data_IF_700699212671
#
_entry.id   IF_700699212671
#
_cell.length_a   1.000
_cell.length_b   1.000
_cell.length_c   1.000
_cell.angle_alpha   90.00
_cell.angle_beta   90.00
_cell.angle_gamma   90.00
#
_symmetry.space_group_name_H-M   'P 1'
#
loop_
_entity.id
_entity.type
_entity.pdbx_description
1 polymer ?
#
# COMPACT_ATOMS: atom_id res chain seq x y z
N UNK A 1 -3.46 9.61 9.37
CA UNK A 1 -3.89 8.09 8.61
C UNK A 1 -5.59 8.16 8.77
N UNK A 2 -6.80 9.03 9.73
CA UNK A 2 -8.15 9.18 8.82
C UNK A 2 -7.97 10.11 8.35
N UNK A 3 -7.06 11.17 7.84
CA UNK A 3 -7.10 12.24 6.57
C UNK A 3 -6.77 11.57 5.79
N UNK A 4 -5.84 10.76 5.38
CA UNK A 4 -5.59 9.65 4.36
C UNK A 4 -6.37 8.99 3.50
N UNK A 5 -7.30 7.66 5.07
CA UNK A 5 -8.35 7.26 4.29
C UNK A 5 -9.47 8.05 4.22
N UNK A 6 -9.78 9.27 4.85
CA UNK A 6 -10.87 9.81 4.76
C UNK A 6 -10.55 10.71 2.75
N UNK A 7 -9.37 10.80 2.52
CA UNK A 7 -8.85 11.30 1.56
C UNK A 7 -9.11 10.22 0.01
N UNK A 8 -9.16 9.30 0.45
CA UNK A 8 -8.77 7.70 -0.31
C UNK A 8 -10.57 8.10 -0.07
N UNK A 9 -11.26 7.92 0.40
CA UNK A 9 -13.00 7.75 0.70
C UNK A 9 -13.41 8.60 -0.08
N UNK A 10 -13.07 10.02 0.12
CA UNK A 10 -13.56 11.12 -0.59
C UNK A 10 -13.27 11.10 -1.73
N UNK A 11 -12.04 10.83 -2.47
CA UNK A 11 -12.08 10.34 -3.83
C UNK A 11 -12.42 9.31 -4.36
N UNK A 12 -12.41 7.95 -3.49
CA UNK A 12 -12.88 6.62 -4.22
C UNK A 12 -13.89 6.24 -3.48
N UNK A 13 -15.14 6.66 -2.70
CA UNK A 13 -16.30 5.90 -1.92
C UNK A 13 -17.45 6.80 -2.71
N UNK A 14 -17.52 7.59 -3.61
CA UNK A 14 -18.55 7.40 -4.61
C UNK A 14 -17.28 7.24 -6.11
N UNK A 15 -16.70 6.64 -6.43
CA UNK A 15 -15.69 6.30 -7.61
C UNK A 15 -15.85 4.65 -7.24
N UNK A 16 -15.75 3.86 -6.37
CA UNK A 16 -15.67 2.15 -6.45
C UNK A 16 -17.11 2.03 -6.96
N UNK A 17 -18.24 2.63 -6.72
CA UNK A 17 -19.39 2.10 -6.36
C UNK A 17 -20.22 1.98 -7.63
N UNK A 18 -19.77 3.03 -8.49
CA UNK A 18 -20.75 3.38 -9.89
C UNK A 18 -19.72 3.60 -11.01
N UNK A 19 -20.40 2.71 -12.01
CA UNK A 19 -19.80 2.53 -13.55
C UNK A 19 -17.80 2.26 -13.43
N UNK A 20 -18.00 1.00 -12.77
CA UNK A 20 -16.57 0.35 -13.33
C UNK A 20 -17.15 -0.66 -14.26
N UNK A 21 -16.35 0.34 -15.42
CA UNK A 21 -15.90 -0.71 -16.53
C UNK A 21 -14.87 -1.80 -16.47
N UNK A 22 -14.40 -2.64 -16.41
CA UNK A 22 -13.72 -3.54 -16.29
C UNK A 22 -12.93 -3.23 -17.39
N UNK A 23 -11.23 -3.01 -17.18
CA UNK A 23 -10.38 -3.04 -18.41
C UNK A 23 -9.84 -4.51 -18.06
N UNK A 24 -8.95 -4.69 -19.51
CA UNK A 24 -8.49 -6.31 -19.48
C UNK A 24 -8.01 -6.88 -18.37
N UNK A 25 -8.35 -8.11 -18.00
CA UNK A 25 -7.42 -8.30 -17.30
C UNK A 25 -5.96 -8.86 -17.89
N UNK A 26 -4.94 -8.32 -17.49
CA UNK A 26 -3.40 -9.09 -17.19
C UNK A 26 -3.40 -9.26 -16.39
N UNK A 27 -2.47 -10.54 -15.89
CA UNK A 27 -2.16 -11.63 -14.92
C UNK A 27 -1.61 -10.69 -13.52
N UNK A 28 -1.24 -9.28 -13.83
CA UNK A 28 -0.02 -8.60 -12.75
C UNK A 28 -0.85 -7.13 -12.68
N UNK A 29 -1.69 -6.93 -13.54
CA UNK A 29 -2.57 -5.18 -13.14
C UNK A 29 -4.43 -5.38 -13.62
N UNK A 30 -4.56 -4.92 -12.48
CA UNK A 30 -5.82 -4.78 -12.62
C UNK A 30 -6.24 -3.22 -13.17
N UNK A 31 -6.79 -3.16 -14.31
CA UNK A 31 -7.72 -1.42 -15.09
C UNK A 31 -8.63 -1.40 -15.01
N UNK A 32 -8.48 -0.51 -14.28
CA UNK A 32 -9.93 0.20 -13.87
C UNK A 32 -10.40 0.91 -14.60
N UNK A 33 -11.36 1.31 -15.33
CA UNK A 33 -11.99 2.23 -16.09
C UNK A 33 -13.28 3.21 -15.28
N UNK A 34 -13.10 4.54 -14.98
CA UNK A 34 -14.05 5.29 -14.44
C UNK A 34 -14.45 6.17 -15.43
N UNK A 35 -15.63 6.70 -15.58
CA UNK A 35 -16.07 7.38 -16.43
C UNK A 35 -16.91 8.91 -15.35
N UNK A 36 -16.50 10.03 -15.06
CA UNK A 36 -16.84 11.22 -14.12
C UNK A 36 -17.20 12.00 -15.20
N UNK A 37 -18.74 11.91 -14.68
CA UNK A 37 -19.80 13.45 -15.72
C UNK A 37 -20.30 14.55 -13.88
N UNK A 38 -20.28 15.56 -14.61
CA UNK A 38 -19.96 16.81 -13.75
C UNK A 38 -21.48 17.82 -14.05
N UNK A 39 -21.43 18.58 -13.84
CA UNK A 39 -23.12 19.44 -13.93
C UNK A 39 -22.09 21.01 -14.23
N UNK A 40 -21.08 20.78 -13.72
CA UNK A 40 -19.97 22.14 -13.93
C UNK A 40 -18.98 21.70 -14.80
N UNK A 41 -17.57 22.22 -15.03
CA UNK A 41 -16.73 22.15 -15.23
C UNK A 41 -15.89 21.26 -14.47
N UNK A 42 -15.06 19.99 -15.33
CA UNK A 42 -14.21 19.01 -14.47
C UNK A 42 -13.14 19.55 -13.54
N UNK A 43 -12.84 20.09 -12.29
CA UNK A 43 -11.66 20.19 -11.68
C UNK A 43 -11.57 19.56 -10.37
N UNK A 44 -10.69 18.90 -9.62
CA UNK A 44 -10.81 18.62 -8.74
C UNK A 44 -9.47 19.11 -7.99
N UNK A 45 -10.34 19.77 -6.66
CA UNK A 45 -9.38 20.56 -6.20
C UNK A 45 -8.17 19.28 -4.92
N UNK A 46 -7.29 19.74 -5.04
CA UNK A 46 -6.41 18.92 -4.27
C UNK A 46 -6.69 19.03 -2.68
N UNK A 47 -7.03 18.08 -1.53
CA UNK A 47 -7.76 18.39 -0.69
C UNK A 47 -7.37 18.78 0.64
N UNK A 48 -5.52 18.84 0.38
CA UNK A 48 -4.89 19.54 1.20
C UNK A 48 -4.62 21.24 1.17
N UNK A 49 -4.61 21.69 -0.08
CA UNK A 49 -4.72 23.06 -0.08
C UNK A 49 -6.11 23.77 -1.53
N UNK A 50 -6.67 24.85 -0.90
CA UNK A 50 -8.01 25.09 -2.01
C UNK A 50 -7.05 26.14 -2.97
N UNK A 51 -6.12 25.66 -3.33
CA UNK A 51 -5.00 26.73 -4.31
C UNK A 51 -4.51 26.19 -5.00
N UNK A 52 -4.78 24.50 -5.06
CA UNK A 52 -4.08 23.84 -6.39
C UNK A 52 -5.57 23.06 -6.73
N UNK A 53 -5.51 22.46 -8.39
CA UNK A 53 -6.31 21.98 -8.72
C UNK A 53 -5.98 21.48 -9.88
N UNK A 54 -6.85 20.02 -10.54
CA UNK A 54 -6.69 19.48 -11.80
C UNK A 54 -7.43 19.74 -12.01
N UNK A 55 -7.58 20.45 -13.54
CA UNK A 55 -8.62 20.98 -14.51
C UNK A 55 -8.39 20.20 -15.29
N UNK A 56 -9.25 19.89 -16.22
CA UNK A 56 -9.72 19.10 -17.37
C UNK A 56 -10.11 20.35 -18.47
N UNK A 57 -9.36 19.49 -19.68
CA UNK A 57 -9.79 20.67 -20.94
C UNK A 57 -10.12 19.96 -22.06
N UNK A 58 -10.66 20.07 -23.18
CA UNK A 58 -10.76 19.16 -24.45
C UNK A 58 -9.69 19.64 -25.15
N UNK A 59 -8.62 18.67 -25.69
CA UNK A 59 -7.26 18.94 -26.16
C UNK A 59 -7.33 19.50 -27.75
N UNK A 60 -8.70 19.63 -28.39
CA UNK A 60 -8.83 20.17 -29.47
C UNK A 60 -9.62 21.65 -29.31
N UNK A 61 -10.37 21.68 -28.52
CA UNK A 61 -11.18 23.33 -28.49
C UNK A 61 -10.95 23.81 -27.27
N UNK A 62 -9.91 23.69 -26.75
CA UNK A 62 -8.87 23.87 -25.80
C UNK A 62 -10.13 24.25 -24.45
N UNK A 63 -11.36 24.27 -24.78
CA UNK A 63 -12.58 24.60 -23.37
C UNK A 63 -12.34 23.37 -22.08
N UNK A 64 -13.13 23.99 -21.20
CA UNK A 64 -13.39 23.04 -20.03
C UNK A 64 -14.08 21.91 -20.58
N UNK A 65 -13.81 20.27 -19.91
CA UNK A 65 -14.72 19.59 -20.22
C UNK A 65 -15.52 19.36 -18.76
N UNK A 66 -17.10 18.51 -18.94
CA UNK A 66 -17.74 18.57 -17.90
C UNK A 66 -17.94 16.84 -17.94
N UNK A 67 -17.32 16.04 -18.49
CA UNK A 67 -17.40 15.08 -18.57
C UNK A 67 -15.70 14.57 -19.11
N UNK A 68 -15.34 12.93 -18.46
CA UNK A 68 -13.66 12.59 -18.53
C UNK A 68 -13.95 10.81 -18.29
N UNK A 69 -13.10 10.67 -19.21
CA UNK A 69 -13.05 9.00 -18.89
C UNK A 69 -11.25 8.73 -17.80
N UNK A 70 -11.56 8.03 -16.90
CA UNK A 70 -10.70 7.84 -16.54
C UNK A 70 -9.95 6.37 -15.86
N UNK A 71 -8.20 6.12 -16.72
CA UNK A 71 -8.13 4.78 -16.10
C UNK A 71 -7.25 4.78 -15.23
N UNK A 72 -7.80 4.13 -13.87
CA UNK A 72 -7.11 4.00 -12.70
C UNK A 72 -6.40 2.80 -12.77
N UNK A 73 -5.39 2.45 -12.04
CA UNK A 73 -4.57 1.06 -12.04
C UNK A 73 -4.64 1.42 -10.76
N UNK A 74 -4.71 0.18 -9.56
CA UNK A 74 -4.40 0.46 -8.04
C UNK A 74 -3.36 -0.85 -7.98
N UNK A 75 -2.87 -0.68 -7.41
CA UNK A 75 -1.36 -2.01 -6.51
C UNK A 75 -0.76 -1.36 -5.52
N UNK A 76 -0.02 -2.66 -5.14
CA UNK A 76 0.52 -2.42 -4.28
C UNK A 76 2.30 -2.54 -4.19
N UNK A 77 3.06 -1.80 -3.61
CA UNK A 77 4.54 -1.69 -3.60
C UNK A 77 4.62 -2.47 -2.20
N UNK A 78 5.92 -3.18 -1.86
CA UNK A 78 6.95 -3.62 -1.19
C UNK A 78 8.04 -3.05 -0.91
N UNK A 79 8.20 -2.53 0.34
CA UNK A 79 9.25 -1.79 0.10
C UNK A 79 10.91 -2.44 0.70
N UNK A 80 10.38 -3.69 0.98
CA UNK A 80 11.40 -4.68 1.44
C UNK A 80 11.63 -6.06 0.51
N UNK A 81 10.80 -6.29 0.11
CA UNK A 81 10.32 -7.97 -1.15
C UNK A 81 9.95 -6.92 -2.22
N UNK A 82 10.71 -7.46 -3.30
CA UNK A 82 10.70 -7.35 -4.84
C UNK A 82 9.74 -7.90 -5.63
N UNK A 83 8.82 -8.98 -4.85
CA UNK A 83 6.92 -9.35 -5.80
C UNK A 83 6.27 -8.44 -5.46
N UNK A 84 6.01 -7.95 -6.28
CA UNK A 84 4.32 -7.33 -6.95
C UNK A 84 3.48 -8.28 -6.06
N UNK A 85 2.42 -7.55 -5.63
CA UNK A 85 1.40 -8.50 -4.80
C UNK A 85 0.17 -7.86 -5.47
N UNK A 86 -0.68 -8.70 -6.20
CA UNK A 86 -2.25 -8.35 -7.00
C UNK A 86 -3.06 -8.52 -5.65
N UNK A 87 -4.24 -7.63 -6.00
CA UNK A 87 -5.05 -6.73 -4.77
C UNK A 87 -5.46 -8.21 -5.53
N UNK A 88 -6.26 -8.19 -3.95
CA UNK A 88 -7.78 -9.50 -4.16
C UNK A 88 -8.26 -8.76 -2.74
N UNK A 89 -9.49 -9.68 -2.67
CA UNK A 89 -10.12 -9.29 -1.23
C UNK A 89 -9.36 -9.47 -0.04
N UNK A 90 -8.90 -9.70 0.05
CA UNK A 90 -8.31 -10.35 1.45
C UNK A 90 -6.66 -9.38 2.02
N UNK A 91 -6.11 -8.36 0.66
CA UNK A 91 -4.81 -7.72 0.74
C UNK A 91 -5.19 -6.80 2.06
N UNK A 92 -6.07 -6.29 2.98
CA UNK A 92 -6.12 -5.78 4.48
C UNK A 92 -6.42 -6.94 5.88
N UNK A 93 -7.21 -8.27 5.08
CA UNK A 93 -7.13 -8.93 6.15
C UNK A 93 -6.03 -9.28 7.17
N UNK A 94 -6.73 -9.82 8.38
CA UNK A 94 -5.57 -10.73 9.22
C UNK A 94 -4.93 -11.60 8.58
N UNK A 95 -5.33 -11.92 7.70
CA UNK A 95 -3.99 -13.41 7.23
C UNK A 95 -3.05 -12.79 6.77
N UNK A 96 -3.42 -11.73 5.64
CA UNK A 96 -2.22 -10.83 4.92
C UNK A 96 -1.07 -10.14 5.89
N UNK A 97 -1.89 -9.88 6.85
CA UNK A 97 -1.22 -9.53 8.08
C UNK A 97 -0.07 -10.26 8.53
N UNK A 98 -1.09 -11.21 9.11
CA UNK A 98 0.16 -12.89 9.39
C UNK A 98 0.84 -13.09 8.28
N UNK A 99 0.87 -13.30 6.89
CA UNK A 99 1.62 -13.82 6.47
C UNK A 99 3.00 -12.77 6.46
N UNK A 100 2.84 -11.81 5.93
CA UNK A 100 4.04 -10.47 6.21
C UNK A 100 4.38 -10.37 7.10
N UNK A 101 4.40 -10.69 8.62
CA UNK A 101 4.64 -10.31 9.57
C UNK A 101 5.77 -11.58 9.61
N UNK A 102 5.10 -12.92 9.24
CA UNK A 102 5.92 -13.78 9.30
C UNK A 102 7.57 -14.06 8.05
N UNK A 103 6.97 -13.26 7.19
CA UNK A 103 7.78 -13.13 6.09
C UNK A 103 8.94 -12.01 6.47
N UNK A 104 8.66 -10.77 7.28
CA UNK A 104 9.42 -9.82 7.74
C UNK A 104 10.38 -9.94 8.62
N UNK A 105 9.77 -11.05 9.83
CA UNK A 105 10.60 -11.65 11.04
C UNK A 105 11.29 -12.63 10.77
N UNK A 106 11.51 -13.12 9.30
CA UNK A 106 12.06 -14.13 8.98
C UNK A 106 11.73 -15.77 9.61
N UNK A 107 10.23 -15.77 9.92
CA UNK A 107 9.60 -16.97 10.62
C UNK A 107 9.82 -18.25 9.71
N UNK A 108 10.39 -18.81 9.69
CA UNK A 108 10.03 -20.43 9.45
C UNK A 108 8.34 -20.96 10.35
N UNK A 109 7.32 -21.87 8.94
CA UNK A 109 6.73 -22.73 9.90
C UNK A 109 6.93 -23.13 10.63
N UNK A 110 8.48 -24.17 11.47
CA UNK A 110 8.60 -24.59 12.20
C UNK A 110 9.17 -23.06 13.34
N UNK A 111 9.55 -22.10 13.23
CA UNK A 111 9.14 -21.29 14.12
C UNK A 111 7.91 -20.92 14.86
N UNK A 112 7.34 -20.89 13.79
CA UNK A 112 5.60 -20.21 14.01
C UNK A 112 5.01 -21.19 15.09
N UNK A 113 4.92 -22.54 14.62
CA UNK A 113 4.32 -23.73 15.45
C UNK A 113 5.47 -23.74 16.93
N UNK A 114 6.80 -23.43 16.73
CA UNK A 114 7.58 -23.21 18.01
C UNK A 114 6.40 -22.36 18.81
N UNK A 115 6.51 -20.75 18.27
CA UNK A 115 5.93 -20.07 19.13
C UNK A 115 4.33 -20.34 19.40
N UNK A 116 3.42 -21.01 18.52
CA UNK A 116 2.38 -21.48 19.25
C UNK A 116 2.38 -22.14 20.48
N UNK A 117 3.44 -23.33 20.73
CA UNK A 117 3.50 -23.97 21.68
C UNK A 117 3.93 -23.58 22.93
N UNK A 118 5.40 -22.59 22.56
CA UNK A 118 5.47 -21.44 23.70
C UNK A 118 4.33 -20.88 24.41
N UNK A 119 3.89 -20.12 23.63
CA UNK A 119 2.93 -19.06 23.92
C UNK A 119 1.74 -18.82 24.25
N UNK A 120 0.82 -20.36 23.47
CA UNK A 120 -0.84 -19.85 23.10
C UNK A 120 -0.72 -20.63 24.81
N UNK A 121 -0.44 -21.56 25.27
CA UNK A 121 -1.01 -22.63 25.94
C UNK A 121 0.31 -22.31 27.31
N UNK A 122 -0.80 -22.48 28.75
CA UNK A 122 -0.18 -22.58 30.02
C UNK A 122 0.45 -23.66 30.63
N UNK A 123 -0.02 -24.83 30.29
CA UNK A 123 0.01 -26.37 30.62
C UNK A 123 1.88 -26.49 30.20
N UNK A 124 2.29 -27.92 31.07
CA UNK A 124 2.91 -28.76 30.79
C UNK A 124 3.66 -28.93 29.41
N UNK A 125 4.66 -28.28 29.07
CA UNK A 125 4.84 -28.13 27.60
C UNK A 125 4.74 -29.47 26.33
N UNK A 126 4.97 -30.84 27.60
CA UNK A 126 4.38 -32.19 26.56
C UNK A 126 2.89 -32.31 26.27
N UNK A 127 1.84 -31.57 27.31
CA UNK A 127 0.78 -31.26 26.85
C UNK A 127 0.00 -30.92 25.84
N UNK A 128 0.89 -29.28 25.62
CA UNK A 128 0.43 -28.40 24.39
C UNK A 128 0.67 -29.41 22.96
N UNK A 129 1.21 -30.13 22.82
CA UNK A 129 1.34 -30.96 21.23
C UNK A 129 -0.03 -31.71 21.04
N UNK A 130 -0.65 -32.15 22.37
CA UNK A 130 -1.98 -32.74 22.10
C UNK A 130 -2.87 -31.75 21.73
N UNK A 131 -2.78 -30.74 22.41
CA UNK A 131 -3.77 -29.31 22.46
C UNK A 131 -3.46 -29.20 21.08
N UNK A 132 -2.38 -28.92 20.68
CA UNK A 132 -2.23 -28.17 18.70
C UNK A 132 -2.68 -29.13 18.17
N UNK A 133 -2.66 -30.53 18.19
CA UNK A 133 -3.15 -31.13 17.29
C UNK A 133 -4.23 -31.56 17.34
N UNK A 134 -4.68 -30.78 18.27
CA UNK A 134 -6.32 -31.53 18.78
C UNK A 134 -7.30 -30.67 17.94
N UNK A 135 -6.80 -28.78 18.24
CA UNK A 135 -7.35 -27.91 17.52
C UNK A 135 -7.18 -27.66 16.18
N UNK A 136 -5.70 -28.15 15.69
CA UNK A 136 -5.76 -28.27 14.35
C UNK A 136 -6.92 -29.49 13.66
N UNK A 137 -6.80 -30.50 14.26
CA UNK A 137 -7.78 -31.68 13.77
C UNK A 137 -9.28 -31.45 13.96
N UNK A 138 -9.48 -30.33 14.51
CA UNK A 138 -11.22 -29.47 14.64
C UNK A 138 -11.28 -28.85 13.42
N UNK A 139 -10.28 -27.91 12.50
CA UNK A 139 -10.61 -27.08 11.56
C UNK A 139 -10.53 -27.73 10.40
N UNK A 140 -9.77 -29.10 10.18
CA UNK A 140 -9.76 -30.39 8.99
C UNK A 140 -10.61 -31.11 9.20
N UNK A 141 -10.75 -31.30 7.88
CA UNK A 141 -12.20 -32.58 8.10
C UNK A 141 -11.18 -34.39 8.28
N UNK A 142 -12.51 -34.59 8.86
CA UNK A 142 -12.23 -36.31 9.43
C UNK A 142 -11.45 -37.21 9.62
N UNK A 143 -10.89 -37.06 7.88
CA UNK A 143 -10.09 -37.79 7.14
C UNK A 143 -8.52 -37.66 7.23
N UNK A 144 -8.33 -36.70 7.61
CA UNK A 144 -7.05 -36.35 8.08
C UNK A 144 -6.66 -35.95 9.42
N UNK A 145 -6.55 -37.17 10.15
CA UNK A 145 -6.76 -36.56 11.74
C UNK A 145 -5.10 -36.87 12.02
N UNK A 146 -4.00 -36.13 12.57
CA UNK A 146 -2.83 -36.42 12.98
C UNK A 146 -3.37 -37.04 14.27
N UNK A 147 -2.43 -38.38 14.83
CA UNK A 147 -2.25 -38.74 16.05
C UNK A 147 -1.22 -38.19 16.61
N UNK A 148 -1.05 -38.36 17.59
CA UNK A 148 0.07 -37.66 18.72
C UNK A 148 1.32 -38.92 18.50
N UNK A 149 1.00 -40.08 18.70
CA UNK A 149 1.67 -40.83 18.51
C UNK A 149 2.55 -41.23 17.56
N UNK A 150 2.07 -41.01 15.98
CA UNK A 150 3.22 -40.22 14.75
C UNK A 150 3.59 -39.52 14.87
N UNK A 151 3.44 -38.38 15.44
CA UNK A 151 3.99 -36.94 15.44
C UNK A 151 5.21 -37.08 15.77
N UNK A 152 4.96 -37.84 17.62
CA UNK A 152 5.79 -37.72 18.79
C UNK A 152 7.32 -38.65 18.42
N UNK A 153 6.84 -40.07 17.66
CA UNK A 153 7.43 -41.21 17.96
C UNK A 153 7.81 -41.84 19.25
N UNK A 154 7.28 -42.95 19.92
CA UNK A 154 7.65 -43.57 21.11
C UNK A 154 9.24 -43.42 21.83
N UNK A 155 9.76 -42.24 21.31
CA UNK A 155 11.15 -41.80 21.28
C UNK A 155 11.45 -40.80 22.62
N UNK A 156 11.64 -41.07 23.75
CA UNK A 156 11.03 -40.80 24.93
C UNK A 156 13.19 -39.36 25.12
N UNK A 157 13.93 -39.82 24.47
CA UNK A 157 15.26 -39.42 24.14
C UNK A 157 15.23 -38.15 23.27
N UNK A 158 14.38 -37.84 22.21
CA UNK A 158 14.13 -36.64 21.24
C UNK A 158 14.12 -35.08 22.42
N UNK A 159 15.09 -34.14 21.95
CA UNK A 159 15.02 -32.65 22.63
C UNK A 159 13.74 -31.72 22.32
N UNK A 160 13.43 -30.94 22.87
CA UNK A 160 12.83 -29.94 22.56
C UNK A 160 12.74 -30.01 20.90
N UNK A 161 13.54 -29.00 20.34
CA UNK A 161 13.20 -28.83 19.09
C UNK A 161 13.20 -29.90 18.09
N UNK A 162 14.14 -30.66 18.04
CA UNK A 162 13.75 -32.18 17.64
C UNK A 162 11.72 -32.81 17.12
N UNK A 163 11.56 -32.84 18.42
CA UNK A 163 9.84 -32.94 18.64
C UNK A 163 8.98 -31.35 17.93
N UNK A 164 9.74 -30.47 18.17
CA UNK A 164 9.39 -29.39 17.48
C UNK A 164 8.59 -29.31 15.59
N UNK A 165 10.35 -30.22 15.65
CA UNK A 165 10.40 -30.41 14.27
C UNK A 165 9.69 -31.03 13.10
N UNK A 166 9.35 -32.39 14.30
CA UNK A 166 8.62 -33.53 13.76
C UNK A 166 7.50 -33.58 13.71
N UNK A 167 6.85 -32.47 14.34
CA UNK A 167 5.20 -31.64 14.81
C UNK A 167 5.28 -31.23 13.43
N UNK A 168 6.21 -30.14 12.97
CA UNK A 168 5.81 -29.49 11.82
C UNK A 168 5.88 -30.13 10.34
N UNK A 169 7.16 -31.26 10.36
CA UNK A 169 7.09 -32.02 9.58
C UNK A 169 5.52 -33.09 9.25
N UNK A 170 5.13 -33.42 10.25
CA UNK A 170 4.44 -34.08 10.37
C UNK A 170 2.78 -33.33 9.51
N UNK A 171 2.73 -32.26 10.07
CA UNK A 171 1.96 -31.15 9.19
C UNK A 171 1.96 -31.16 7.94
N UNK A 172 3.10 -30.67 7.61
CA UNK A 172 3.11 -30.67 6.32
C UNK A 172 2.84 -31.94 5.86
N UNK A 173 3.52 -32.78 5.99
CA UNK A 173 2.91 -34.74 5.33
C UNK A 173 1.64 -34.65 5.28
N UNK A 174 0.77 -34.34 6.01
CA UNK A 174 -1.03 -33.82 6.33
C UNK A 174 -1.37 -32.83 5.50
N UNK A 175 -0.58 -31.98 4.86
CA UNK A 175 -1.28 -30.84 4.28
C UNK A 175 -0.93 -30.15 2.84
N UNK A 176 -0.06 -31.26 2.50
CA UNK A 176 1.02 -31.17 1.13
C UNK A 176 1.22 -29.60 0.67
N UNK A 177 0.89 -28.40 1.00
CA UNK A 177 1.28 -26.90 0.73
C UNK A 177 0.87 -26.00 1.87
N UNK A 178 -0.52 -26.63 2.34
CA UNK A 178 -1.49 -24.87 2.89
C UNK A 178 -1.06 -25.11 4.57
N UNK A 179 0.39 -25.26 5.42
CA UNK A 179 0.26 -25.30 6.32
C UNK A 179 -0.16 -23.90 6.98
N UNK A 180 0.15 -22.74 6.54
CA UNK A 180 0.31 -21.43 6.43
C UNK A 180 -1.42 -21.30 6.89
N UNK A 181 -1.98 -21.37 6.00
CA UNK A 181 -3.57 -20.84 5.93
C UNK A 181 -4.11 -21.72 6.93
N UNK A 182 -3.78 -22.77 7.79
CA UNK A 182 -4.28 -23.76 8.55
C UNK A 182 -3.95 -22.90 9.51
N UNK A 183 -2.56 -22.93 10.01
CA UNK A 183 -2.21 -22.33 11.76
C UNK A 183 -2.70 -21.15 11.69
N UNK A 184 -3.10 -19.93 10.31
CA UNK A 184 -3.54 -18.47 10.61
C UNK A 184 -5.27 -18.93 10.84
N UNK A 185 -6.05 -19.95 10.36
CA UNK A 185 -7.41 -20.45 10.38
C UNK A 185 -7.42 -20.50 12.06
N UNK A 186 -6.48 -21.83 12.01
CA UNK A 186 -6.50 -21.94 13.96
C UNK A 186 -6.84 -21.57 14.97
N UNK A 187 -5.34 -20.64 15.08
CA UNK A 187 -4.98 -19.98 16.34
C UNK A 187 -4.85 -18.14 16.27
N UNK A 188 -5.22 -17.96 14.75
CA UNK A 188 -5.77 -16.45 14.75
C UNK A 188 -6.76 -15.89 14.07
N UNK A 189 -7.33 -16.84 13.03
CA UNK A 189 -8.80 -16.36 12.74
C UNK A 189 -9.98 -16.65 13.60
N UNK A 190 -10.56 -15.34 14.15
CA UNK A 190 -11.36 -15.07 15.13
C UNK A 190 -12.58 -14.99 14.08
N UNK A 191 -14.00 -15.22 14.74
CA UNK A 191 -15.12 -14.61 14.16
C UNK A 191 -15.51 -12.73 13.35
N UNK A 192 -14.67 -12.04 13.88
CA UNK A 192 -14.33 -10.65 13.69
C UNK A 192 -12.69 -10.18 13.35
N UNK A 193 -12.48 -9.56 12.37
CA UNK A 193 -10.98 -9.03 11.65
C UNK A 193 -10.59 -8.57 12.75
N UNK A 194 -11.00 -7.68 13.84
CA UNK A 194 -10.49 -6.67 14.96
C UNK A 194 -10.14 -8.06 15.45
N UNK A 195 -10.51 -8.99 16.13
CA UNK A 195 -10.15 -9.62 17.19
C UNK A 195 -8.65 -10.58 16.89
N UNK A 196 -9.13 -10.97 15.29
CA UNK A 196 -7.96 -11.60 14.39
C UNK A 196 -6.85 -10.88 14.89
N UNK A 197 -6.63 -9.78 14.19
CA UNK A 197 -5.75 -8.48 14.44
C UNK A 197 -5.11 -8.59 16.23
N UNK A 198 -5.89 -8.27 17.07
CA UNK A 198 -5.65 -8.34 18.26
C UNK A 198 -4.72 -9.69 18.35
N UNK A 199 -4.87 -10.82 18.17
CA UNK A 199 -4.37 -12.20 18.21
C UNK A 199 -2.71 -12.44 17.53
N UNK A 200 -2.89 -12.00 16.23
CA UNK A 200 -1.45 -11.76 15.52
C UNK A 200 -0.56 -10.48 16.50
N UNK A 201 -0.92 -9.51 17.00
CA UNK A 201 -0.36 -8.19 17.61
C UNK A 201 0.11 -9.37 18.97
N UNK A 202 -0.47 -9.89 19.62
CA UNK A 202 -0.36 -10.86 21.21
C UNK A 202 1.18 -11.71 20.47
N UNK A 203 0.95 -12.60 19.45
CA UNK A 203 2.13 -13.17 18.84
C UNK A 203 3.21 -13.04 19.00
N UNK A 204 3.13 -12.24 17.65
CA UNK A 204 4.62 -10.97 17.16
C UNK A 204 4.77 -10.11 17.90
N UNK A 205 4.08 -9.36 18.34
CA UNK A 205 4.43 -8.38 19.51
C UNK A 205 3.54 -6.86 18.56
N UNK A 206 3.35 -5.97 19.59
CA UNK A 206 1.53 -4.79 19.23
C UNK A 206 2.62 -4.50 18.41
N UNK A 207 3.89 -4.15 17.99
CA UNK A 207 4.70 -3.32 17.03
C UNK A 207 4.40 -4.16 15.51
N UNK A 208 3.97 -5.32 15.33
CA UNK A 208 3.96 -5.75 14.48
C UNK A 208 2.94 -5.62 13.08
N UNK A 209 2.10 -4.46 12.84
CA UNK A 209 1.27 -3.73 12.36
C UNK A 209 1.71 -2.59 11.92
N UNK A 210 2.28 -1.90 12.83
CA UNK A 210 3.45 -0.74 12.26
C UNK A 210 4.75 -1.61 11.38
N UNK A 211 5.08 -2.55 11.50
CA UNK A 211 6.25 -3.16 10.94
C UNK A 211 6.01 -3.31 9.39
N UNK A 212 4.43 -4.43 9.08
CA UNK A 212 3.85 -4.71 8.15
C UNK A 212 3.38 -3.56 7.49
N UNK A 213 2.77 -2.22 8.07
CA UNK A 213 2.28 -0.93 7.65
C UNK A 213 3.36 -0.10 7.24
N UNK A 214 4.30 -0.27 7.64
CA UNK A 214 5.87 0.34 7.28
C UNK A 214 6.99 -0.65 6.08
N UNK A 215 6.54 -1.51 5.70
CA UNK A 215 6.48 -2.01 4.12
C UNK A 215 6.15 -1.82 2.84
N UNK A 216 4.51 -1.62 3.60
CA UNK A 216 3.17 -1.77 2.80
C UNK A 216 3.43 -0.17 1.83
N UNK A 217 2.88 -0.32 0.71
CA UNK A 217 3.18 0.91 -0.16
C UNK A 217 1.92 1.06 -1.22
N UNK A 218 0.69 1.32 -0.76
CA UNK A 218 -0.50 1.43 -1.43
C UNK A 218 -0.17 2.42 -2.39
N UNK A 219 -0.65 2.36 -3.88
CA UNK A 219 -0.45 3.30 -5.09
C UNK A 219 -1.53 3.32 -5.75
N UNK A 220 -1.82 4.44 -6.15
CA UNK A 220 -2.88 4.59 -7.25
C UNK A 220 -2.40 5.12 -8.58
N UNK A 221 -2.60 4.86 -9.70
CA UNK A 221 -1.95 5.25 -10.86
C UNK A 221 -3.33 5.95 -11.78
N UNK A 222 -3.20 6.90 -12.18
CA UNK A 222 -4.48 7.83 -12.95
C UNK A 222 -3.81 7.92 -14.27
N UNK A 223 -4.07 7.66 -15.11
CA UNK A 223 -3.77 7.68 -16.18
C UNK A 223 -4.53 8.68 -17.12
N UNK A 224 -4.10 10.33 -17.30
CA UNK A 224 -5.21 11.12 -17.76
C UNK A 224 -4.45 11.32 -19.38
N UNK A 225 -4.86 11.21 -20.07
CA UNK A 225 -4.92 12.28 -21.38
C UNK A 225 -4.32 13.38 -21.39
N UNK A 226 -4.47 13.43 -22.94
CA UNK A 226 -3.75 15.54 -22.89
C UNK A 226 -4.13 16.29 -22.59
N UNK A 227 -5.21 16.26 -21.54
CA UNK A 227 -6.33 16.92 -21.35
C UNK A 227 -6.29 17.09 -19.56
N UNK A 228 -5.83 16.23 -18.85
CA UNK A 228 -5.74 17.29 -17.51
C UNK A 228 -4.09 18.42 -17.17
N UNK A 229 -4.70 19.23 -16.38
CA UNK A 229 -3.85 20.20 -16.33
C UNK A 229 -3.47 20.69 -14.35
N UNK A 230 -2.78 20.74 -14.41
CA UNK A 230 -2.07 20.83 -13.11
C UNK A 230 -2.19 22.71 -13.05
N UNK A 231 -3.30 23.29 -12.05
CA UNK A 231 -3.24 24.57 -12.04
C UNK A 231 -2.07 25.04 -10.13
N UNK A 232 -1.19 25.45 -10.76
CA UNK A 232 -0.31 26.02 -9.82
C UNK A 232 -0.29 27.36 -9.30
N UNK A 233 -0.72 28.24 -7.97
CA UNK A 233 -0.16 28.99 -7.37
C UNK A 233 0.79 29.88 -8.38
N UNK A 234 0.35 31.06 -8.62
CA UNK A 234 1.41 31.65 -9.66
C UNK A 234 2.96 32.39 -8.62
N UNK A 235 2.38 32.33 -7.51
CA UNK A 235 3.59 32.73 -5.81
C UNK A 235 4.51 31.43 -5.98
N UNK A 236 4.33 30.03 -6.26
CA UNK A 236 4.87 29.23 -6.30
C UNK A 236 5.51 28.67 -7.31
N UNK A 237 4.77 28.62 -8.19
CA UNK A 237 5.47 28.46 -9.68
C UNK A 237 4.61 29.25 -10.85
N UNK A 238 5.79 29.82 -12.00
CA UNK A 238 4.82 30.34 -13.55
C UNK A 238 5.33 28.94 -14.28
N UNK A 239 4.31 28.59 -15.11
CA UNK A 239 4.99 27.94 -16.53
C UNK A 239 5.60 28.95 -17.44
N UNK A 240 6.47 28.54 -18.12
CA UNK A 240 6.96 29.21 -19.27
C UNK A 240 6.69 29.61 -20.62
N UNK A 241 5.35 29.22 -20.72
CA UNK A 241 5.04 28.79 -21.98
C UNK A 241 3.42 29.98 -22.08
N UNK A 242 3.13 29.84 -23.15
CA UNK A 242 1.34 30.38 -22.93
C UNK A 242 0.31 29.93 -22.31
N UNK A 243 0.47 28.48 -22.26
CA UNK A 243 -0.40 28.00 -21.74
C UNK A 243 -0.10 28.21 -19.93
N UNK A 244 -0.66 29.01 -19.02
CA UNK A 244 -0.42 29.22 -17.50
C UNK A 244 -0.29 27.75 -17.16
N UNK A 245 -0.98 26.17 -17.43
CA UNK A 245 -1.15 25.37 -16.35
C UNK A 245 -0.03 24.20 -16.77
N UNK A 246 0.39 23.64 -16.41
CA UNK A 246 0.83 22.53 -16.18
C UNK A 246 0.55 21.37 -16.44
N UNK A 247 0.95 20.59 -17.93
CA UNK A 247 0.09 19.16 -18.36
C UNK A 247 0.44 18.18 -17.73
N UNK A 248 -0.56 17.61 -17.37
CA UNK A 248 -0.50 16.24 -16.54
C UNK A 248 -1.34 15.00 -17.36
N UNK A 249 0.07 13.90 -17.52
CA UNK A 249 -0.50 12.69 -18.66
C UNK A 249 -0.64 11.85 -17.65
N UNK A 250 0.13 11.81 -16.65
CA UNK A 250 -0.18 10.76 -15.49
C UNK A 250 -0.06 10.99 -13.71
N UNK A 251 -1.00 10.51 -12.95
CA UNK A 251 -0.84 10.97 -11.30
C UNK A 251 -0.75 9.58 -10.43
N UNK A 252 0.18 9.68 -9.95
CA UNK A 252 0.33 8.60 -9.30
C UNK A 252 0.65 9.04 -8.08
N UNK A 253 -0.58 8.09 -7.04
CA UNK A 253 -0.76 8.57 -5.69
C UNK A 253 -0.05 7.53 -5.11
N UNK A 254 0.95 7.95 -3.88
CA UNK A 254 1.10 6.92 -3.21
C UNK A 254 1.12 7.19 -1.46
N UNK A 255 0.51 5.93 -0.77
CA UNK A 255 0.56 6.22 1.00
C UNK A 255 1.50 5.81 1.53
N UNK A 256 2.57 6.54 1.69
CA UNK A 256 3.79 5.68 2.77
C UNK A 256 3.38 5.86 4.15
N UNK A 257 3.15 4.50 4.94
CA UNK A 257 2.59 4.56 5.98
C UNK A 257 4.35 4.72 6.74
N UNK A 258 5.33 4.34 6.76
CA UNK A 258 6.39 4.42 6.97
C UNK A 258 6.86 5.92 7.64
N UNK A 259 7.30 6.65 6.67
CA UNK A 259 7.17 8.09 6.90
C UNK A 259 5.77 8.90 6.75
N UNK A 260 4.49 8.33 7.54
CA UNK A 260 3.75 9.21 7.35
C UNK A 260 2.95 10.34 6.43
N UNK A 261 3.38 9.50 5.25
CA UNK A 261 2.58 10.65 4.31
C UNK A 261 2.22 10.33 3.04
N UNK A 262 1.49 11.37 2.47
CA UNK A 262 1.09 10.86 0.95
C UNK A 262 1.87 11.87 0.09
N UNK A 263 2.17 10.90 -0.97
CA UNK A 263 2.37 11.37 -2.12
C UNK A 263 2.02 11.52 -3.43
N UNK A 264 1.73 12.43 -4.23
CA UNK A 264 1.30 12.57 -5.51
C UNK A 264 2.54 13.20 -6.50
N UNK A 265 2.87 12.40 -7.26
CA UNK A 265 3.59 12.42 -8.53
C UNK A 265 2.91 12.68 -9.51
N UNK A 266 2.84 13.92 -10.00
CA UNK A 266 2.10 14.93 -11.41
C UNK A 266 3.32 14.39 -12.42
N UNK A 267 3.00 13.85 -13.45
CA UNK A 267 3.99 13.06 -14.35
C UNK A 267 3.68 14.21 -15.66
N UNK A 268 4.32 14.66 -16.87
CA UNK A 268 4.10 14.80 -18.01
C UNK A 268 4.77 14.12 -18.56
N UNK A 269 4.41 13.30 -20.41
CA UNK A 269 5.38 13.26 -21.03
C UNK A 269 6.01 14.23 -21.91
N UNK A 270 6.37 15.81 -21.70
CA UNK A 270 7.08 16.28 -21.97
C UNK A 270 7.64 17.20 -21.24
N UNK A 271 8.71 17.69 -21.41
CA UNK A 271 9.17 19.09 -21.04
C UNK A 271 8.77 19.78 -20.68
N UNK A 272 9.05 20.44 -19.56
CA UNK A 272 7.99 21.51 -19.24
C UNK A 272 9.17 22.81 -19.20
N UNK A 273 8.91 23.82 -19.29
CA UNK A 273 9.67 24.95 -18.10
C UNK A 273 9.31 25.87 -17.44
N UNK A 274 9.79 25.98 -16.49
CA UNK A 274 8.87 26.40 -15.18
C UNK A 274 9.76 27.43 -14.48
N UNK A 275 9.02 28.18 -14.05
CA UNK A 275 9.99 29.31 -13.06
C UNK A 275 9.80 29.16 -11.64
N UNK A 276 10.38 28.99 -10.74
CA UNK A 276 10.24 28.80 -9.08
C UNK A 276 10.12 30.13 -8.61
N UNK A 277 9.44 30.67 -8.13
CA UNK A 277 9.12 31.96 -7.75
C UNK A 277 10.42 31.96 -6.10
N UNK A 278 10.13 30.84 -5.67
CA UNK A 278 11.19 30.84 -3.92
C UNK A 278 10.95 29.58 -4.00
N UNK A 279 12.24 28.29 -4.19
CA UNK A 279 12.64 27.59 -3.43
C UNK A 279 13.71 27.48 -2.83
N UNK A 280 13.84 26.06 -2.34
CA UNK A 280 15.08 25.31 -1.48
C UNK A 280 15.70 24.68 -2.26
N UNK A 281 17.05 24.77 -2.55
CA UNK A 281 17.74 23.39 -3.20
C UNK A 281 18.40 22.51 -2.22
N UNK A 282 17.56 21.00 -2.85
CA UNK A 282 17.87 20.16 -1.54
C UNK A 282 19.18 19.78 -1.44
N UNK A 283 19.93 20.08 -2.26
CA UNK A 283 21.73 19.39 -1.69
C UNK A 283 22.09 20.32 -0.60
N UNK A 284 21.35 21.40 -0.61
CA UNK A 284 22.55 22.70 0.16
C UNK A 284 21.73 23.46 1.08
N UNK A 285 20.33 22.87 1.25
CA UNK A 285 19.75 24.15 1.57
C UNK A 285 19.09 25.51 1.13
N UNK A 286 20.03 26.18 0.10
CA UNK A 286 20.11 27.62 -0.12
C UNK A 286 18.85 27.92 -0.74
N UNK A 287 18.24 28.80 -0.26
CA UNK A 287 17.35 29.55 -0.81
C UNK A 287 17.85 30.38 -2.19
N UNK A 288 16.84 29.75 -3.20
CA UNK A 288 16.71 30.46 -4.71
C UNK A 288 15.62 31.09 -5.08
N UNK A 289 15.37 32.23 -5.35
CA UNK A 289 13.90 33.25 -6.21
C UNK A 289 14.26 33.15 -7.95
N UNK A 290 13.02 32.71 -8.27
CA UNK A 290 13.01 33.19 -9.78
C UNK A 290 13.90 32.04 -10.88
N UNK A 291 13.85 31.36 -10.17
CA UNK A 291 14.85 30.22 -11.28
C UNK A 291 14.30 29.50 -12.03
N UNK A 292 14.77 29.35 -13.60
CA UNK A 292 13.96 28.86 -14.37
C UNK A 292 14.68 27.33 -14.47
N UNK A 293 13.91 26.22 -14.65
CA UNK A 293 13.93 24.69 -14.45
C UNK A 293 13.67 24.41 -15.57
N UNK A 294 13.35 23.14 -16.54
CA UNK A 294 13.08 21.95 -17.22
C UNK A 294 12.73 20.98 -16.66
N UNK A 295 11.42 20.65 -16.37
CA UNK A 295 10.87 19.49 -15.54
C UNK A 295 9.65 18.62 -15.99
N UNK A 296 9.69 17.54 -16.06
CA UNK A 296 8.35 16.51 -16.62
C UNK A 296 7.40 15.78 -15.50
N UNK A 297 8.07 16.23 -14.10
CA UNK A 297 7.39 15.72 -12.98
C UNK A 297 7.74 16.67 -12.03
N UNK A 298 6.33 16.83 -11.40
CA UNK A 298 5.69 18.04 -9.98
C UNK A 298 5.40 16.78 -9.31
N UNK A 299 6.52 16.89 -7.91
CA UNK A 299 5.79 15.61 -6.92
C UNK A 299 5.31 16.82 -5.65
N UNK A 300 4.32 16.33 -4.84
CA UNK A 300 3.50 17.18 -3.74
C UNK A 300 3.48 15.83 -2.55
N UNK A 301 4.19 16.43 -1.61
CA UNK A 301 4.51 15.41 -0.18
C UNK A 301 3.56 16.18 0.48
N UNK A 302 2.74 15.47 1.63
CA UNK A 302 1.78 15.55 2.21
C UNK A 302 2.16 15.04 3.65
N UNK A 303 2.77 15.60 4.23
CA UNK A 303 2.92 14.98 5.84
C UNK A 303 2.06 15.51 7.05
N UNK A 304 1.59 14.87 8.19
CA UNK A 304 0.81 15.63 9.10
C UNK A 304 1.21 17.02 9.51
N UNK A 305 2.46 17.55 9.03
CA UNK A 305 2.87 19.13 9.78
C UNK A 305 3.06 19.84 8.59
N UNK A 306 3.10 19.34 7.63
CA UNK A 306 3.46 20.73 5.93
C UNK A 306 3.05 19.43 4.73
N UNK A 307 3.09 20.70 3.72
CA UNK A 307 2.75 20.31 2.79
C UNK A 307 4.02 20.68 1.48
N UNK A 308 4.32 20.10 1.10
CA UNK A 308 6.12 20.40 0.15
C UNK A 308 5.95 20.32 -1.19
N UNK A 309 6.15 20.66 -1.84
CA UNK A 309 6.32 20.48 -3.54
C UNK A 309 7.71 20.13 -4.01
N UNK A 310 8.26 19.26 -4.57
CA UNK A 310 9.00 18.63 -4.87
C UNK A 310 9.33 18.97 -6.31
N UNK A 311 10.40 19.39 -7.36
CA UNK A 311 10.37 19.43 -8.63
C UNK A 311 12.06 18.81 -9.08
N UNK A 312 12.15 18.51 -9.75
CA UNK A 312 14.05 18.09 -9.99
C UNK A 312 13.80 18.54 -11.43
N UNK A 313 15.11 19.57 -11.78
CA UNK A 313 15.53 19.42 -12.96
C UNK A 313 16.07 19.05 -13.76
N UNK A 314 15.29 18.46 -15.21
CA UNK A 314 15.75 17.55 -15.69
C UNK A 314 17.18 17.15 -16.35
N UNK A 315 17.94 18.38 -16.02
CA UNK A 315 19.17 18.11 -16.99
C UNK A 315 20.52 18.73 -15.84
N UNK A 316 20.03 19.43 -15.17
CA UNK A 316 20.98 19.81 -13.99
C UNK A 316 20.45 18.33 -12.88
N UNK A 317 19.83 17.80 -12.93
CA UNK A 317 19.33 16.62 -11.86
C UNK A 317 19.09 17.89 -10.33
N UNK A 318 19.18 18.78 -10.33
CA UNK A 318 19.14 19.84 -9.02
C UNK A 318 17.67 19.87 -8.72
N UNK A 319 17.32 19.07 -7.24
CA UNK A 319 16.11 19.00 -6.61
C UNK A 319 15.80 20.17 -6.11
N UNK A 320 14.41 20.52 -5.98
CA UNK A 320 14.14 22.06 -5.56
C UNK A 320 12.94 22.11 -4.74
N UNK A 321 12.62 22.21 -3.55
CA UNK A 321 11.32 22.11 -2.11
C UNK A 321 10.98 23.84 -2.45
N UNK A 322 10.03 23.18 -2.62
CA UNK A 322 8.88 24.84 -1.97
C UNK A 322 8.00 23.73 -0.83
N UNK A 323 7.70 25.10 0.38
CA UNK A 323 6.77 25.00 1.82
C UNK A 323 5.51 25.43 1.09
N UNK A 324 4.34 24.60 0.57
CA UNK A 324 3.18 25.31 0.66
C UNK A 324 2.58 25.77 1.86
N UNK A 325 2.58 26.99 1.97
CA UNK A 325 1.51 27.63 3.49
C UNK A 325 -0.04 27.43 2.59
N UNK A 326 -0.63 26.81 4.07
CA UNK A 326 -1.79 26.48 4.45
C UNK A 326 -2.83 27.71 3.91
#
# INVERSE_FOLDING_TARGET
MEKSKAFIEQICSDLLIYNLIPGGNNSHHSSYQFEIKSKNNLKFNLPFTDSFSIEFFDYKTKQPVKEHLFYVNYYFQYLSYNHEFDLNEETFSPYTYFTLATEINNYTETDIVREILYNLYKDPFDNRYSLVINEINKQVNSNLKLSLDEVLNEDESLTMNEKIENLTNALYDHFDEDLMPILFKTFFKDKSDEKSLENIKKFFNDNIIEQVDNVLQPKIEINTNQSAFLNIPNKYISVASEELHYLVNNIETILDFKNKCLILNLKNNSLTKLILKQATLVENDKTVNNIEITSKNIQIKITETNTKLYIEDTFSKKKYEIILKK
#
